data_IF_857302875116
#
_entry.id   IF_857302875116
#
_cell.length_a   1.000
_cell.length_b   1.000
_cell.length_c   1.000
_cell.angle_alpha   90.00
_cell.angle_beta   90.00
_cell.angle_gamma   90.00
#
_symmetry.space_group_name_H-M   'P 1'
#
loop_
_entity.id
_entity.type
_entity.pdbx_description
1 polymer ?
#
# COMPACT_ATOMS: atom_id res chain seq x y z
N UNK A 1 -21.45 9.97 17.83
CA UNK A 1 -21.03 11.11 16.19
C UNK A 1 -20.80 8.73 16.19
N UNK A 2 -21.36 8.51 15.12
CA UNK A 2 -21.02 7.33 14.82
C UNK A 2 -20.19 7.16 13.39
N UNK A 3 -18.96 7.21 13.14
CA UNK A 3 -18.45 6.74 12.01
C UNK A 3 -18.86 5.56 11.46
N UNK A 4 -20.11 5.86 10.66
CA UNK A 4 -20.51 4.28 10.39
C UNK A 4 -19.57 4.11 9.12
N UNK A 5 -18.67 3.42 9.16
CA UNK A 5 -17.77 2.79 8.12
C UNK A 5 -18.73 2.29 7.07
N UNK A 6 -19.03 2.39 5.75
CA UNK A 6 -20.05 1.68 5.31
C UNK A 6 -18.82 0.62 4.52
N UNK A 7 -19.55 -0.39 4.06
CA UNK A 7 -19.15 -1.49 2.77
C UNK A 7 -18.15 -1.05 1.29
N UNK A 8 -18.75 0.08 1.21
CA UNK A 8 -18.82 0.59 -0.18
C UNK A 8 -17.55 1.91 0.16
N UNK A 9 -17.40 2.10 1.54
CA UNK A 9 -15.85 2.89 2.27
C UNK A 9 -15.04 2.28 1.85
N UNK A 10 -14.88 0.84 1.93
CA UNK A 10 -13.99 -0.34 2.29
C UNK A 10 -13.44 -0.55 1.42
N UNK A 11 -14.66 -0.81 0.11
CA UNK A 11 -14.02 -1.38 -0.81
C UNK A 11 -13.23 0.11 -1.62
N UNK A 12 -13.97 1.59 -1.54
CA UNK A 12 -12.83 2.48 -2.03
C UNK A 12 -11.88 2.72 -1.40
N UNK A 13 -11.45 2.54 -0.17
CA UNK A 13 -10.04 2.31 0.92
C UNK A 13 -9.14 2.07 -0.10
N UNK A 14 -9.66 0.32 0.01
CA UNK A 14 -9.09 -0.45 -0.51
C UNK A 14 -8.20 -0.55 -1.70
N UNK A 15 -9.09 -0.08 -2.87
CA UNK A 15 -9.01 0.19 -3.79
C UNK A 15 -7.94 1.78 -4.48
N UNK A 16 -8.40 2.95 -3.37
CA UNK A 16 -7.18 3.56 -3.19
C UNK A 16 -5.96 3.03 -2.56
N UNK A 17 -5.87 2.46 -1.51
CA UNK A 17 -4.64 1.62 -1.04
C UNK A 17 -3.73 0.80 -1.45
N UNK A 18 -4.67 -0.18 -2.79
CA UNK A 18 -3.87 -1.00 -3.82
C UNK A 18 -2.95 0.51 -4.90
N UNK A 19 -3.69 1.12 -4.95
CA UNK A 19 -3.42 2.39 -6.40
C UNK A 19 -2.12 2.91 -5.89
N UNK A 20 -2.12 3.78 -4.53
CA UNK A 20 -1.30 4.03 -4.06
C UNK A 20 -0.10 3.37 -3.70
N UNK A 21 -0.02 1.89 -3.04
CA UNK A 21 0.83 0.66 -3.05
C UNK A 21 1.75 0.61 -4.57
N UNK A 22 0.59 0.74 -5.35
CA UNK A 22 1.33 0.58 -7.12
C UNK A 22 2.27 1.86 -7.50
N UNK A 23 1.88 2.98 -7.32
CA UNK A 23 2.58 4.05 -7.59
C UNK A 23 3.92 4.15 -6.09
N UNK A 24 3.78 3.33 -5.16
CA UNK A 24 4.77 3.33 -4.05
C UNK A 24 5.91 2.66 -4.73
N UNK A 25 5.29 0.93 -5.27
CA UNK A 25 6.29 0.34 -5.89
C UNK A 25 7.37 0.81 -7.47
N UNK A 26 6.45 1.43 -7.95
CA UNK A 26 7.27 2.46 -8.96
C UNK A 26 8.11 3.42 -8.79
N UNK A 27 7.70 4.27 -7.64
CA UNK A 27 9.19 5.39 -6.76
C UNK A 27 10.78 4.58 -6.97
N UNK A 28 10.75 3.36 -7.37
CA UNK A 28 12.57 3.28 -6.64
C UNK A 28 13.39 3.25 -8.08
N UNK A 29 12.66 3.04 -9.38
CA UNK A 29 13.30 3.86 -10.51
C UNK A 29 13.93 5.06 -10.48
N UNK A 30 13.35 6.00 -9.79
CA UNK A 30 13.85 7.40 -9.71
C UNK A 30 14.62 7.84 -8.95
N UNK A 31 14.19 6.43 -7.30
CA UNK A 31 15.57 6.64 -6.52
C UNK A 31 16.70 6.56 -6.61
N UNK A 32 16.60 4.73 -7.15
CA UNK A 32 18.35 4.42 -7.84
C UNK A 32 18.75 5.71 -8.63
N UNK A 33 18.19 6.15 -9.67
CA UNK A 33 18.79 7.11 -10.86
C UNK A 33 19.50 8.50 -9.74
N UNK A 34 18.30 9.09 -8.69
CA UNK A 34 19.40 9.89 -8.12
C UNK A 34 20.55 9.35 -7.47
N UNK A 35 20.57 8.39 -6.67
CA UNK A 35 21.86 7.75 -6.24
C UNK A 35 22.73 7.16 -7.07
N UNK A 36 22.66 7.06 -7.70
CA UNK A 36 23.71 6.48 -8.94
C UNK A 36 24.45 7.86 -9.64
N UNK A 37 23.22 9.17 -9.65
CA UNK A 37 24.00 10.53 -10.01
C UNK A 37 24.98 11.04 -8.93
N UNK A 38 24.49 10.99 -7.72
CA UNK A 38 24.98 11.12 -6.33
C UNK A 38 26.32 10.53 -6.03
N UNK A 39 26.75 8.82 -6.69
CA UNK A 39 27.74 8.12 -6.67
C UNK A 39 28.89 8.92 -7.75
N UNK A 40 28.33 8.83 -8.96
CA UNK A 40 29.12 9.77 -10.29
C UNK A 40 29.41 11.44 -9.64
N UNK A 41 28.76 11.86 -9.01
CA UNK A 41 29.12 13.22 -8.31
C UNK A 41 30.06 13.48 -7.61
N UNK A 42 30.27 12.39 -6.67
CA UNK A 42 30.55 12.60 -5.61
C UNK A 42 32.42 12.13 -5.81
N UNK A 43 32.64 11.03 -6.64
CA UNK A 43 33.89 11.34 -7.23
C UNK A 43 34.88 10.26 -6.16
N UNK A 44 34.76 9.87 -4.89
CA UNK A 44 35.51 9.26 -3.68
C UNK A 44 34.97 8.02 -3.64
N UNK A 45 35.63 6.98 -3.54
CA UNK A 45 35.12 5.77 -3.46
C UNK A 45 34.53 5.56 -2.01
N UNK A 46 34.63 6.46 -1.37
CA UNK A 46 33.93 6.57 0.09
C UNK A 46 31.97 7.00 0.23
N UNK A 47 32.37 8.16 -0.61
CA UNK A 47 31.05 8.55 -1.27
C UNK A 47 29.99 7.67 -1.85
N UNK A 48 30.82 6.89 -2.86
CA UNK A 48 30.17 5.82 -3.33
C UNK A 48 29.53 4.83 -2.56
N UNK A 49 30.39 4.55 -1.44
CA UNK A 49 29.47 3.61 -0.71
C UNK A 49 28.53 3.62 0.25
N UNK A 50 28.78 5.10 0.48
CA UNK A 50 27.44 5.38 1.25
C UNK A 50 26.27 5.81 0.29
N UNK A 51 26.64 6.09 -0.56
CA UNK A 51 25.30 6.40 -1.78
C UNK A 51 24.60 5.01 -1.95
N UNK A 52 25.31 3.80 -1.93
CA UNK A 52 24.83 2.22 -2.45
C UNK A 52 24.65 2.12 -0.80
N UNK A 53 25.15 2.12 0.29
CA UNK A 53 24.20 1.91 1.11
C UNK A 53 22.52 2.80 1.53
N UNK A 54 22.53 3.63 1.57
CA UNK A 54 21.71 4.68 0.99
C UNK A 54 20.65 3.71 0.63
N UNK A 55 21.11 4.30 -0.80
CA UNK A 55 19.93 2.85 -2.29
C UNK A 55 19.29 1.46 -1.72
N UNK A 56 20.52 1.21 -0.86
CA UNK A 56 20.07 -0.82 -0.44
C UNK A 56 19.08 -0.15 0.80
N UNK A 57 19.26 0.70 1.98
CA UNK A 57 18.52 1.18 3.24
C UNK A 57 17.00 1.68 2.44
N UNK A 58 17.01 2.59 1.15
CA UNK A 58 15.89 3.04 0.73
C UNK A 58 14.99 1.91 -0.33
N UNK A 59 15.38 0.93 -0.87
CA UNK A 59 15.23 -0.37 -1.27
C UNK A 59 14.30 -1.35 -0.11
N UNK A 60 14.78 -1.61 0.68
CA UNK A 60 14.29 -2.57 1.79
C UNK A 60 13.24 -1.77 2.72
N UNK A 61 13.24 -0.32 2.77
CA UNK A 61 12.34 0.68 3.19
C UNK A 61 10.97 0.04 2.45
N UNK A 62 11.69 0.61 0.68
CA UNK A 62 10.14 0.74 -0.16
C UNK A 62 9.67 -0.73 0.15
N UNK A 63 10.55 -2.11 0.06
CA UNK A 63 9.86 -3.44 -0.45
C UNK A 63 8.93 -3.33 1.08
N UNK A 64 8.89 -3.38 2.51
CA UNK A 64 8.56 -3.21 3.04
C UNK A 64 6.88 -2.67 3.44
N UNK A 65 7.43 -1.00 3.13
CA UNK A 65 6.00 -0.54 2.81
C UNK A 65 5.07 -1.14 1.66
N UNK A 66 5.30 -1.41 0.54
CA UNK A 66 4.66 -1.86 -0.42
C UNK A 66 4.44 -3.55 0.07
N UNK A 67 4.52 -4.47 0.67
CA UNK A 67 4.35 -5.05 1.53
C UNK A 67 3.14 -5.46 2.66
N UNK A 68 3.32 -4.14 3.37
CA UNK A 68 2.48 -3.73 3.68
C UNK A 68 1.15 -3.07 3.64
N UNK A 69 1.97 -2.42 2.89
CA UNK A 69 0.22 -1.89 1.54
C UNK A 69 -0.55 -2.64 1.03
N UNK A 70 0.02 -3.83 0.25
CA UNK A 70 -0.87 -4.66 -0.14
C UNK A 70 -1.66 -5.79 0.46
N UNK A 71 -0.33 -6.19 1.74
CA UNK A 71 -1.60 -6.61 2.78
C UNK A 71 -3.17 -6.17 3.79
N UNK A 72 -2.25 -4.99 3.89
CA UNK A 72 -3.80 -3.78 4.15
C UNK A 72 -4.91 -3.81 3.69
N UNK A 73 -4.19 -3.60 2.06
CA UNK A 73 -4.88 -3.40 0.68
C UNK A 73 -6.15 -4.99 1.10
N UNK A 74 -5.66 -5.92 1.23
CA UNK A 74 -6.44 -7.37 0.91
C UNK A 74 -7.10 -7.32 2.24
N UNK A 75 -6.58 -7.44 3.51
CA UNK A 75 -7.44 -6.82 4.81
C UNK A 75 -8.57 -6.72 4.63
N UNK A 76 -8.48 -5.12 4.41
CA UNK A 76 -9.62 -3.92 4.00
C UNK A 76 -10.29 -4.58 3.32
N UNK A 77 -10.10 -5.55 1.79
CA UNK A 77 -11.00 -5.55 1.43
C UNK A 77 -11.89 -7.05 1.62
N UNK A 78 -10.95 -8.09 2.15
CA UNK A 78 -11.69 -8.62 2.92
C UNK A 78 -12.79 -8.67 3.82
N UNK A 79 -12.24 -7.61 4.76
CA UNK A 79 -13.14 -6.99 5.08
C UNK A 79 -14.77 -6.19 5.03
N UNK A 80 -14.55 -6.10 3.73
CA UNK A 80 -15.85 -5.06 3.38
C UNK A 80 -16.23 -6.08 2.09
N UNK A 81 -16.00 -7.45 2.06
CA UNK A 81 -16.47 -8.40 1.27
C UNK A 81 -17.42 -8.99 2.33
N UNK A 82 -16.73 -9.42 3.66
CA UNK A 82 -17.50 -9.79 4.67
C UNK A 82 -18.46 -9.27 5.27
N UNK A 83 -18.49 -7.85 5.44
CA UNK A 83 -19.46 -7.24 6.13
C UNK A 83 -20.77 -7.05 5.02
N UNK A 84 -20.46 -6.84 3.64
CA UNK A 84 -20.96 -6.86 2.65
C UNK A 84 -22.41 -7.98 2.66
N UNK A 85 -21.31 -9.15 2.91
CA UNK A 85 -22.01 -10.57 2.99
C UNK A 85 -23.53 -10.64 4.18
N UNK A 86 -22.56 -10.44 4.97
CA UNK A 86 -23.48 -10.16 6.32
C UNK A 86 -24.28 -9.20 6.41
N UNK A 87 -24.37 -8.11 5.63
CA UNK A 87 -25.68 -7.07 5.35
C UNK A 87 -26.82 -7.76 4.28
N UNK A 88 -26.30 -8.52 3.39
CA UNK A 88 -27.44 -9.14 2.53
C UNK A 88 -28.09 -10.24 3.32
N UNK A 89 -27.19 -11.03 4.14
CA UNK A 89 -28.24 -12.25 4.68
C UNK A 89 -29.21 -11.65 5.82
N UNK A 90 -28.86 -10.54 6.61
CA UNK A 90 -29.70 -9.99 7.66
C UNK A 90 -30.99 -9.33 6.74
N UNK A 91 -31.02 -8.86 5.81
CA UNK A 91 -31.54 -8.13 4.60
C UNK A 91 -32.34 -9.28 4.29
N UNK A 92 -31.93 -10.27 3.77
CA UNK A 92 -32.75 -11.49 3.48
C UNK A 92 -33.55 -12.20 4.41
N UNK A 93 -32.90 -12.48 5.46
CA UNK A 93 -33.43 -12.92 6.75
C UNK A 93 -35.04 -11.85 7.12
N UNK A 94 -34.99 -10.59 7.21
CA UNK A 94 -35.75 -9.66 7.46
C UNK A 94 -36.51 -9.73 6.56
N UNK A 95 -36.29 -9.87 5.42
CA UNK A 95 -37.34 -9.81 4.03
C UNK A 95 -38.04 -11.03 3.90
N UNK A 96 -37.77 -12.53 4.60
CA UNK A 96 -38.52 -13.67 4.27
C UNK A 96 -39.44 -13.28 6.21
N UNK A 97 -38.79 -12.38 6.59
CA UNK A 97 -39.85 -12.43 8.30
C UNK A 97 -41.23 -11.29 7.84
N UNK A 98 -41.26 -11.15 6.73
CA UNK A 98 -42.32 -10.08 6.57
C UNK A 98 -43.03 -10.88 5.56
#
# INVERSE_FOLDING_TARGET
MGYSVTPDDLQRSSKALRRSATRVVSTPGQARWAFGKIEVACGDPACAGVAAALAGSWADALAALSDTALGLGGATFAAGTAYAGADGVVATAVGTAS
#
